data_IF_946959448347
#
_entry.id   IF_946959448347
#
_cell.length_a   1.000
_cell.length_b   1.000
_cell.length_c   1.000
_cell.angle_alpha   90.00
_cell.angle_beta   90.00
_cell.angle_gamma   90.00
#
_symmetry.space_group_name_H-M   'P 1'
#
loop_
_entity.id
_entity.type
_entity.pdbx_description
1 polymer ?
#
# COMPACT_ATOMS: atom_id res chain seq x y z
N UNK A 1 -4.04 19.14 -18.90
CA UNK A 1 -3.49 17.90 -18.23
C UNK A 1 -4.20 17.66 -16.99
N UNK A 2 -4.97 16.94 -16.35
CA UNK A 2 -5.07 16.43 -15.17
C UNK A 2 -3.80 15.87 -14.34
N UNK A 3 -3.78 15.73 -12.93
CA UNK A 3 -2.85 15.40 -11.77
C UNK A 3 -3.20 14.06 -11.48
N UNK A 4 -2.80 13.08 -11.87
CA UNK A 4 -2.94 11.59 -11.18
C UNK A 4 -2.57 11.50 -10.18
N UNK A 5 -3.75 10.92 -9.18
CA UNK A 5 -3.20 10.65 -7.71
C UNK A 5 -3.73 9.42 -7.48
N UNK A 6 -2.46 8.54 -6.92
CA UNK A 6 -2.26 7.04 -6.56
C UNK A 6 -2.05 6.96 -4.89
N UNK A 7 -2.51 5.78 -4.60
CA UNK A 7 -1.96 5.44 -3.22
C UNK A 7 -1.05 4.10 -3.31
N UNK A 8 0.19 3.96 -3.27
CA UNK A 8 1.31 3.28 -2.90
C UNK A 8 1.33 2.45 -2.04
N UNK A 9 1.08 1.14 -1.97
CA UNK A 9 1.50 -0.12 -1.12
C UNK A 9 2.26 -1.14 -1.17
N UNK A 10 3.82 -0.48 -0.78
CA UNK A 10 5.00 -1.85 -0.53
C UNK A 10 4.77 -2.87 0.21
N UNK A 11 5.24 -4.01 0.44
CA UNK A 11 5.22 -5.68 1.31
C UNK A 11 6.32 -4.74 2.20
N UNK A 12 5.70 -5.28 3.91
CA UNK A 12 6.39 -5.10 4.72
C UNK A 12 7.82 -6.34 4.86
N UNK A 13 8.67 -5.59 5.25
CA UNK A 13 9.93 -6.28 5.65
C UNK A 13 10.10 -6.45 7.10
N UNK A 14 10.90 -7.55 7.69
CA UNK A 14 10.93 -8.72 7.04
C UNK A 14 9.77 -9.67 6.83
N UNK A 15 8.84 -9.33 7.65
CA UNK A 15 7.34 -9.91 7.51
C UNK A 15 6.12 -9.03 6.97
N UNK A 16 5.46 -9.58 5.65
CA UNK A 16 4.44 -8.87 5.44
C UNK A 16 3.30 -8.85 6.13
N UNK A 17 3.16 -8.16 6.77
CA UNK A 17 1.42 -8.30 7.55
C UNK A 17 1.13 -6.82 7.02
N UNK A 18 -0.25 -6.54 7.54
CA UNK A 18 -0.93 -5.48 6.69
C UNK A 18 -0.26 -4.04 7.37
N UNK A 19 -0.14 -4.06 8.66
CA UNK A 19 0.14 -2.87 9.75
C UNK A 19 1.61 -3.05 9.71
N UNK A 20 2.36 -3.63 8.39
CA UNK A 20 3.83 -3.17 8.41
C UNK A 20 3.88 -3.24 6.91
N UNK A 21 2.98 -3.00 5.98
CA UNK A 21 3.20 -2.64 5.05
C UNK A 21 3.46 -0.89 4.55
N UNK A 22 4.46 -0.22 4.18
CA UNK A 22 4.46 1.10 3.89
C UNK A 22 3.26 1.39 2.51
N UNK A 23 3.10 2.70 3.15
CA UNK A 23 2.24 3.48 2.27
C UNK A 23 2.73 4.75 1.92
N UNK A 24 2.19 5.12 0.66
CA UNK A 24 2.92 6.52 0.47
C UNK A 24 1.60 6.94 -0.69
N UNK A 25 1.49 8.49 -0.93
CA UNK A 25 0.77 8.97 -2.00
C UNK A 25 1.50 9.43 -3.41
N UNK A 26 0.80 8.70 -4.52
CA UNK A 26 2.22 9.44 -5.53
C UNK A 26 1.17 10.39 -6.59
N UNK A 27 1.76 11.29 -7.10
CA UNK A 27 1.17 12.05 -8.06
C UNK A 27 2.01 12.36 -9.15
N UNK A 28 1.05 11.85 -10.07
CA UNK A 28 1.76 12.52 -11.69
C UNK A 28 1.20 14.11 -12.28
N UNK A 29 2.11 14.96 -12.08
CA UNK A 29 1.26 15.89 -12.47
C UNK A 29 1.15 16.24 -13.66
N UNK A 30 0.29 16.78 -13.99
CA UNK A 30 0.23 17.72 -15.49
C UNK A 30 1.59 18.39 -16.02
N UNK A 31 2.29 18.54 -15.44
CA UNK A 31 3.65 18.83 -15.82
C UNK A 31 4.44 17.33 -16.51
N UNK A 32 4.11 16.50 -16.26
CA UNK A 32 4.67 15.19 -16.27
C UNK A 32 5.70 15.06 -15.27
N UNK A 33 6.29 15.71 -14.13
CA UNK A 33 6.40 15.85 -13.04
C UNK A 33 5.79 14.83 -12.14
N UNK A 34 6.60 13.99 -11.44
CA UNK A 34 6.49 13.01 -10.18
C UNK A 34 6.60 13.04 -9.06
N UNK A 35 5.95 13.17 -7.68
CA UNK A 35 6.33 13.66 -6.94
C UNK A 35 5.59 12.07 -5.56
N UNK A 36 6.35 11.86 -4.73
CA UNK A 36 5.60 10.23 -4.00
C UNK A 36 6.01 11.07 -2.34
N UNK A 37 4.93 11.32 -2.03
CA UNK A 37 4.58 12.05 -0.61
C UNK A 37 4.34 10.90 0.58
N UNK A 38 5.28 10.05 1.52
CA UNK A 38 4.93 9.41 2.58
C UNK A 38 5.30 9.95 3.92
N UNK A 39 5.10 8.89 5.45
CA UNK A 39 5.69 9.12 6.41
C UNK A 39 6.78 7.86 6.32
N UNK A 40 8.23 7.65 6.63
CA UNK A 40 9.07 7.05 7.13
C UNK A 40 9.76 6.86 8.66
N UNK A 41 10.12 5.60 9.27
CA UNK A 41 10.25 5.81 10.45
C UNK A 41 9.58 4.63 11.13
N UNK A 42 10.01 4.80 12.34
CA UNK A 42 9.09 3.69 13.47
C UNK A 42 8.49 4.55 14.21
N UNK A 43 7.37 3.37 15.06
CA UNK A 43 6.68 3.80 16.17
C UNK A 43 6.79 4.97 16.98
N UNK A 44 6.68 6.54 16.48
CA UNK A 44 6.76 7.58 17.89
C UNK A 44 7.58 8.16 17.25
N UNK A 45 8.88 8.00 16.32
CA UNK A 45 10.04 8.59 15.55
C UNK A 45 9.29 8.61 13.96
N UNK A 46 8.34 9.09 13.25
CA UNK A 46 7.88 9.20 11.63
C UNK A 46 8.45 10.77 11.50
N UNK A 47 8.84 10.44 10.07
CA UNK A 47 8.89 11.95 9.70
C UNK A 47 8.42 11.77 8.17
N UNK A 48 8.14 13.20 7.81
CA UNK A 48 7.48 13.44 6.29
C UNK A 48 8.94 13.34 5.65
N UNK A 49 8.52 12.83 3.96
CA UNK A 49 9.27 12.87 3.06
C UNK A 49 8.89 13.09 2.01
N UNK A 50 9.38 13.72 0.90
CA UNK A 50 9.47 13.59 -0.57
C UNK A 50 10.27 13.13 -1.41
N UNK A 51 9.93 12.40 -2.27
CA UNK A 51 10.51 12.16 -3.52
C UNK A 51 10.49 12.60 -4.25
N UNK A 52 10.79 13.61 -5.26
CA UNK A 52 10.66 14.28 -6.81
C UNK A 52 10.77 13.30 -7.86
N UNK A 53 10.31 12.93 -8.66
CA UNK A 53 11.08 12.50 -9.98
C UNK A 53 11.64 11.24 -9.34
N UNK A 54 11.13 10.32 -8.37
CA UNK A 54 12.02 9.02 -8.32
C UNK A 54 11.20 8.04 -8.51
N UNK A 55 11.60 6.96 -9.26
CA UNK A 55 10.44 5.75 -9.79
C UNK A 55 10.33 5.36 -8.35
N UNK A 56 8.81 4.92 -8.22
CA UNK A 56 8.10 4.59 -7.10
C UNK A 56 8.60 2.74 -6.61
N UNK A 57 8.97 2.18 -8.22
CA UNK A 57 9.56 0.78 -7.88
C UNK A 57 11.19 1.03 -7.17
N UNK A 58 11.62 1.79 -6.83
CA UNK A 58 13.27 1.98 -6.64
C UNK A 58 13.07 2.31 -5.14
N UNK A 59 11.88 2.25 -4.07
CA UNK A 59 11.75 2.81 -2.75
C UNK A 59 12.15 1.86 -1.76
N UNK A 60 13.60 0.60 -2.43
CA UNK A 60 13.89 -0.12 -1.47
C UNK A 60 13.17 -1.62 -0.56
N UNK A 61 11.94 -1.28 -1.16
CA UNK A 61 11.00 -2.26 -1.03
C UNK A 61 10.15 -2.66 -2.03
N UNK A 62 9.76 -4.04 -2.17
CA UNK A 62 8.71 -4.07 -3.41
C UNK A 62 7.36 -3.64 -3.36
N UNK A 63 6.58 -2.74 -4.44
CA UNK A 63 5.66 -2.09 -4.42
C UNK A 63 4.44 -3.39 -4.84
N UNK A 64 3.77 -3.89 -4.05
CA UNK A 64 2.66 -4.66 -3.78
C UNK A 64 1.35 -4.09 -4.92
N UNK A 65 1.13 -3.20 -4.47
CA UNK A 65 0.03 -2.90 -4.89
C UNK A 65 -0.25 -1.29 -5.45
N UNK A 66 -1.02 -0.65 -6.05
CA UNK A 66 -1.42 0.98 -6.67
C UNK A 66 -2.42 0.64 -6.70
N UNK A 67 -3.12 1.95 -5.74
CA UNK A 67 -4.90 1.71 -6.11
C UNK A 67 -5.53 3.61 -6.42
N UNK A 68 -5.73 3.49 -7.40
CA UNK A 68 -6.35 5.15 -7.70
C UNK A 68 -7.07 5.80 -7.45
N UNK A 69 -6.75 6.80 -6.77
CA UNK A 69 -7.24 7.97 -6.09
C UNK A 69 -8.46 8.42 -7.15
N UNK A 70 -7.88 8.77 -7.77
CA UNK A 70 -8.42 9.98 -8.90
C UNK A 70 -7.73 10.87 -9.84
N UNK A 71 -8.46 11.49 -10.35
CA UNK A 71 -7.82 12.55 -10.95
C UNK A 71 -8.23 13.78 -10.23
N UNK A 72 -7.12 14.79 -9.99
CA UNK A 72 -6.93 16.25 -9.76
C UNK A 72 -7.32 16.98 -10.70
N UNK A 73 -7.97 18.55 -10.96
CA UNK A 73 -8.41 19.23 -11.98
C UNK A 73 -6.95 20.42 -12.32
N UNK A 74 -6.60 20.29 -13.45
CA UNK A 74 -5.23 20.27 -14.02
C UNK A 74 -4.67 22.45 -13.60
N UNK A 75 -5.87 22.66 -13.01
CA UNK A 75 -5.85 24.24 -12.50
C UNK A 75 -5.33 24.41 -11.10
N UNK A 76 -5.04 23.37 -10.59
CA UNK A 76 -4.69 23.36 -9.00
C UNK A 76 -3.22 23.19 -9.50
N UNK A 77 -2.30 23.82 -8.61
CA UNK A 77 -0.68 23.70 -9.21
C UNK A 77 -0.21 22.64 -8.40
N UNK A 78 0.65 22.39 -8.45
CA UNK A 78 1.58 21.02 -8.37
C UNK A 78 2.03 21.70 -6.44
N UNK A 79 2.69 23.04 -6.50
CA UNK A 79 2.56 23.55 -5.50
C UNK A 79 1.59 23.54 -4.15
N UNK A 80 0.40 23.80 -4.66
CA UNK A 80 -0.79 23.71 -4.02
C UNK A 80 -1.30 22.37 -3.52
N UNK A 81 -1.06 21.22 -4.01
CA UNK A 81 -0.78 19.91 -3.72
C UNK A 81 -0.06 19.19 -2.37
N UNK A 82 1.22 19.85 -2.95
CA UNK A 82 2.34 19.62 -2.14
C UNK A 82 2.23 20.71 -0.77
N UNK A 83 1.83 21.82 -0.61
CA UNK A 83 1.59 22.21 0.77
C UNK A 83 0.59 21.85 1.28
N UNK A 84 -0.47 21.32 0.99
CA UNK A 84 -1.85 20.20 0.98
C UNK A 84 -1.29 19.36 1.86
N UNK A 85 -0.53 18.69 1.32
CA UNK A 85 -0.03 17.14 1.69
C UNK A 85 0.88 17.03 3.11
N UNK A 86 1.68 18.13 3.08
CA UNK A 86 3.04 18.62 3.78
C UNK A 86 2.55 18.80 5.00
N UNK A 87 1.21 19.76 4.91
CA UNK A 87 0.53 19.96 6.01
C UNK A 87 0.19 19.12 7.11
N UNK A 88 0.06 18.02 6.53
CA UNK A 88 -0.65 16.83 7.39
C UNK A 88 -0.03 16.23 8.64
N UNK A 89 -0.31 16.38 9.54
CA UNK A 89 -0.06 16.12 10.93
C UNK A 89 1.24 14.69 11.10
N UNK A 90 2.19 15.02 11.32
CA UNK A 90 3.01 13.73 12.04
C UNK A 90 2.70 13.24 13.11
N UNK A 91 2.22 11.90 13.58
CA UNK A 91 2.07 11.99 14.94
C UNK A 91 2.63 10.98 15.31
N UNK A 92 3.66 11.63 16.57
CA UNK A 92 4.81 10.70 17.61
C UNK A 92 4.55 11.22 18.97
N UNK A 93 3.21 11.03 19.49
CA UNK A 93 2.69 11.09 20.86
C UNK A 93 2.74 10.24 21.23
N UNK A 94 3.08 10.08 22.61
CA UNK A 94 3.02 9.03 23.26
C UNK A 94 1.40 8.45 23.85
N UNK A 95 0.31 9.36 23.56
CA UNK A 95 -0.65 8.87 22.93
C UNK A 95 -1.15 8.44 21.27
N UNK A 96 -0.35 8.39 20.87
CA UNK A 96 -0.36 8.15 18.73
C UNK A 96 0.32 6.52 18.81
N UNK A 97 0.04 5.79 20.03
CA UNK A 97 0.99 4.56 19.32
C UNK A 97 0.67 3.13 18.44
N UNK A 98 -0.75 3.73 18.18
CA UNK A 98 -1.28 3.24 16.35
C UNK A 98 -1.33 3.45 15.58
N UNK A 99 -0.99 4.81 15.35
CA UNK A 99 -0.49 5.89 14.45
C UNK A 99 1.17 5.44 13.73
N UNK A 100 0.52 5.35 12.33
CA UNK A 100 1.58 4.63 11.13
C UNK A 100 1.01 5.29 9.93
N UNK A 101 1.85 5.03 9.19
CA UNK A 101 2.33 5.80 7.64
C UNK A 101 0.34 5.50 6.52
N UNK A 102 -0.09 4.58 7.04
CA UNK A 102 -1.34 4.62 6.87
C UNK A 102 -2.56 5.18 6.77
N UNK A 103 -2.44 5.84 8.56
CA UNK A 103 -3.11 6.89 9.15
C UNK A 103 -2.70 8.12 8.00
N UNK A 104 -1.66 8.10 8.20
CA UNK A 104 -0.89 9.57 7.65
C UNK A 104 -1.56 9.65 6.10
N UNK A 105 -1.69 8.35 5.15
CA UNK A 105 -1.83 8.45 4.10
C UNK A 105 -3.49 8.95 3.70
N UNK A 106 -4.50 8.59 4.91
CA UNK A 106 -6.01 8.63 5.19
C UNK A 106 -6.03 10.19 5.58
N UNK A 107 -5.20 10.82 6.44
CA UNK A 107 -5.08 12.51 6.62
C UNK A 107 -4.61 13.27 5.91
N UNK A 108 -3.96 12.54 5.21
CA UNK A 108 -3.18 14.12 3.73
C UNK A 108 -4.59 13.64 3.21
N UNK A 109 -5.04 12.88 2.52
CA UNK A 109 -6.50 12.75 1.78
C UNK A 109 -7.49 13.64 2.65
N UNK A 110 -7.84 13.47 3.60
CA UNK A 110 -8.52 14.18 4.31
C UNK A 110 -8.20 15.88 3.70
N UNK A 111 -7.01 16.18 4.13
CA UNK A 111 -6.36 17.74 4.09
C UNK A 111 -7.01 17.95 2.15
N UNK A 112 -6.74 17.20 1.25
CA UNK A 112 -6.96 17.41 -0.09
C UNK A 112 -8.52 18.10 0.04
N UNK A 113 -9.51 16.86 0.73
CA UNK A 113 -10.31 17.53 1.11
C UNK A 113 -11.02 18.91 1.30
N UNK A 114 -10.40 19.01 2.67
CA UNK A 114 -10.40 20.03 3.16
C UNK A 114 -10.00 21.38 2.49
N UNK A 115 -8.85 21.16 1.59
CA UNK A 115 -8.58 22.17 0.51
C UNK A 115 -9.16 22.80 -0.77
N UNK A 116 -10.44 21.37 -0.88
CA UNK A 116 -11.55 21.32 -1.99
C UNK A 116 -10.79 20.92 -3.61
N UNK A 117 -9.41 20.38 -3.14
CA UNK A 117 -8.93 19.65 -4.20
C UNK A 117 -9.50 18.06 -4.33
N UNK A 118 -9.86 17.42 -3.60
CA UNK A 118 -10.93 16.02 -3.84
C UNK A 118 -11.81 16.40 -3.28
N UNK A 119 -13.15 15.39 -3.69
CA UNK A 119 -14.46 15.17 -3.46
C UNK A 119 -14.26 14.53 -2.16
N UNK A 120 -15.41 14.58 -1.09
CA UNK A 120 -15.23 13.48 0.55
C UNK A 120 -15.21 11.98 -0.13
N UNK A 121 -16.38 12.00 -0.82
CA UNK A 121 -16.31 10.71 -1.91
C UNK A 121 -15.14 10.15 -2.30
N UNK A 122 -14.43 10.60 -3.37
CA UNK A 122 -13.16 10.20 -3.73
C UNK A 122 -12.00 9.81 -2.88
N UNK A 123 -11.71 10.52 -1.66
CA UNK A 123 -11.33 10.21 -0.59
C UNK A 123 -11.75 8.81 -0.18
N UNK A 124 -13.06 8.56 0.54
CA UNK A 124 -13.90 7.27 0.94
C UNK A 124 -13.12 6.11 0.46
N UNK A 125 -13.79 6.18 -1.26
CA UNK A 125 -13.51 4.87 -2.32
C UNK A 125 -12.00 4.41 -2.19
N UNK A 126 -10.93 5.77 -2.18
CA UNK A 126 -9.77 5.37 -2.30
C UNK A 126 -9.15 5.12 -1.05
N UNK A 127 -9.38 5.66 0.35
CA UNK A 127 -9.64 5.31 1.67
C UNK A 127 -9.93 3.03 1.75
N UNK A 128 -10.98 2.88 1.28
CA UNK A 128 -11.42 1.57 0.96
C UNK A 128 -10.35 0.79 0.15
N UNK A 129 -10.00 1.01 -1.07
CA UNK A 129 -9.27 0.34 -1.85
C UNK A 129 -8.12 0.51 -1.14
N UNK A 130 -7.83 0.99 -0.65
CA UNK A 130 -6.28 0.87 0.26
C UNK A 130 -6.38 0.00 1.23
N UNK A 131 -7.54 0.13 1.63
CA UNK A 131 -7.59 -0.89 2.97
C UNK A 131 -7.58 -2.37 2.48
N UNK A 132 -9.00 -2.73 1.11
CA UNK A 132 -8.59 -4.03 0.64
C UNK A 132 -6.97 -4.14 -0.33
N UNK A 133 -6.72 -3.53 -0.55
CA UNK A 133 -4.96 -3.58 -0.79
C UNK A 133 -4.19 -3.84 0.39
N UNK A 134 -4.01 -3.77 1.59
CA UNK A 134 -3.64 -3.95 2.40
C UNK A 134 -4.32 -5.70 2.77
N UNK A 135 -5.36 -6.00 3.06
CA UNK A 135 -5.65 -7.56 3.26
C UNK A 135 -5.34 -8.04 2.23
N UNK A 136 -5.63 -7.66 0.93
CA UNK A 136 -5.71 -9.12 -0.29
C UNK A 136 -4.41 -9.65 -0.03
N UNK A 137 -3.49 -9.47 -0.26
CA UNK A 137 -2.34 -10.06 -0.34
C UNK A 137 -2.24 -11.57 0.38
N UNK A 138 -2.81 -11.12 2.00
CA UNK A 138 -2.73 -12.07 3.13
C UNK A 138 -3.42 -13.41 2.09
N UNK A 139 -5.06 -12.88 1.98
CA UNK A 139 -5.94 -13.66 1.27
C UNK A 139 -5.46 -14.32 0.05
N UNK A 140 -4.37 -14.17 -0.25
CA UNK A 140 -4.05 -14.77 -1.94
C UNK A 140 -2.73 -15.72 -1.26
N UNK A 141 -1.75 -15.10 -0.13
CA UNK A 141 -0.38 -16.19 0.30
C UNK A 141 -1.05 -17.30 0.87
N UNK A 142 -2.19 -17.13 1.98
CA UNK A 142 -3.12 -17.60 2.40
C UNK A 142 -3.44 -18.88 1.33
N UNK A 143 -4.24 -18.48 0.22
CA UNK A 143 -4.62 -19.89 -0.26
C UNK A 143 -3.65 -20.32 -1.00
N UNK A 144 -2.89 -19.64 -1.48
CA UNK A 144 -1.66 -20.34 -2.25
C UNK A 144 -0.42 -21.29 -1.84
N UNK A 145 -0.58 -21.03 -0.22
CA UNK A 145 -0.16 -21.99 1.19
C UNK A 145 -0.76 -22.97 1.01
N UNK A 146 -2.56 -22.76 1.18
CA UNK A 146 -3.25 -23.85 1.05
C UNK A 146 -3.58 -24.71 -0.29
N UNK A 147 -3.45 -23.97 -1.37
CA UNK A 147 -3.20 -24.91 -2.55
C UNK A 147 -2.11 -25.71 -2.09
N UNK A 148 -0.79 -25.19 -2.00
CA UNK A 148 0.66 -26.01 -1.77
C UNK A 148 0.40 -26.78 -1.19
N UNK A 149 0.22 -26.63 0.29
CA UNK A 149 -0.48 -27.89 0.82
C UNK A 149 -1.06 -28.92 0.31
N UNK A 150 -2.29 -28.35 -0.10
CA UNK A 150 -3.21 -29.71 -0.90
C UNK A 150 -2.56 -30.04 -2.03
N UNK A 151 -1.30 -29.39 -2.54
CA UNK A 151 -0.85 -30.31 -3.78
C UNK A 151 0.17 -31.41 -3.27
N UNK A 152 0.60 -30.70 -1.99
CA UNK A 152 1.77 -30.99 -1.74
C UNK A 152 0.85 -32.90 -1.09
N UNK A 153 0.23 -32.65 -0.34
CA UNK A 153 -0.69 -34.09 0.60
C UNK A 153 -1.41 -34.89 -0.95
N UNK A 154 -1.69 -34.52 -2.06
CA UNK A 154 -2.25 -35.20 -3.34
C UNK A 154 -0.94 -35.38 -3.70
N UNK A 155 -0.05 -35.44 -3.82
CA UNK A 155 1.10 -35.54 -4.79
C UNK A 155 1.61 -36.80 -3.97
N UNK A 156 1.73 -36.98 -2.08
CA UNK A 156 1.93 -37.86 -1.35
C UNK A 156 1.30 -39.03 -1.00
N UNK A 157 -0.31 -39.11 -1.33
CA UNK A 157 -1.60 -40.24 -1.59
C UNK A 157 -0.87 -40.96 -2.99
N UNK A 158 -0.47 -40.29 -4.05
CA UNK A 158 -0.42 -40.92 -5.57
C UNK A 158 1.09 -41.86 -4.99
N UNK A 159 2.05 -41.98 -4.26
CA UNK A 159 2.81 -42.50 -3.77
C UNK A 159 2.38 -44.05 -2.81
N UNK A 160 1.62 -44.07 -2.41
CA UNK A 160 1.06 -44.98 -1.54
C UNK A 160 0.11 -45.92 -2.13
N UNK A 161 -0.31 -46.10 -3.22
CA UNK A 161 -0.69 -46.80 -4.13
C UNK A 161 -0.26 -48.10 -4.72
N UNK A 162 1.09 -47.93 -5.08
CA UNK A 162 2.11 -48.76 -6.07
C UNK A 162 3.06 -49.46 -5.52
N UNK A 163 2.53 -50.06 -4.34
CA UNK A 163 3.78 -51.20 -3.80
C UNK A 163 2.97 -52.68 -4.19
N UNK A 164 3.50 -53.43 -4.90
CA UNK A 164 2.90 -54.92 -5.45
C UNK A 164 3.35 -55.77 -4.22
N UNK A 165 2.19 -56.18 -3.86
CA UNK A 165 2.03 -57.72 -2.74
C UNK A 165 2.28 -58.86 -3.54
N UNK A 166 3.99 -58.49 -3.18
CA UNK A 166 4.72 -60.44 -3.50
C UNK A 166 4.29 -61.30 -1.95
N UNK A 167 3.71 -62.16 -1.80
CA UNK A 167 3.57 -62.92 -1.08
C UNK A 167 4.21 -63.94 -1.17
N UNK A 168 5.20 -64.61 -0.01
CA UNK A 168 5.94 -65.53 -0.24
C UNK A 168 5.78 -67.29 0.16
N UNK A 169 5.91 -68.05 -0.88
CA UNK A 169 5.71 -69.47 -0.54
C UNK A 169 7.04 -69.91 0.00
#
# INVERSE_FOLDING_TARGET
MSTKTTILIYTGSPLDYPEYRHTALHFTFATGTTSTMHVVGTQGLFIFQEDVDLDPHEFGSELSKTVPVGEIDGGVSAETIRRAVSATPVRNGREDLDWNCQNWVGDALRMLVEKGVLSAEVRERAVDGMVEGLWIIWFYRAKFILMAVSLYYLSRCVYIVCLPRDIPN
#
